data_IF_718377503545
#
_entry.id   IF_718377503545
#
_cell.length_a   1.000
_cell.length_b   1.000
_cell.length_c   1.000
_cell.angle_alpha   90.00
_cell.angle_beta   90.00
_cell.angle_gamma   90.00
#
_symmetry.space_group_name_H-M   'P 1'
#
loop_
_entity.id
_entity.type
_entity.pdbx_description
1 polymer ?
#
# COMPACT_ATOMS: atom_id res chain seq x y z
N UNK A 1 -14.08 20.83 20.02
CA UNK A 1 -14.46 20.10 19.08
C UNK A 1 -15.31 20.39 18.42
N UNK A 2 -14.83 20.54 16.70
CA UNK A 2 -15.65 21.03 16.00
C UNK A 2 -16.74 20.62 15.18
N UNK A 3 -18.12 21.66 15.56
CA UNK A 3 -19.38 21.42 15.31
C UNK A 3 -19.81 20.96 13.64
N UNK A 4 -20.44 19.90 13.67
CA UNK A 4 -20.16 19.23 12.26
C UNK A 4 -20.81 20.30 11.17
N UNK A 5 -21.29 21.64 11.41
CA UNK A 5 -22.21 22.26 10.15
C UNK A 5 -20.88 23.26 10.31
N UNK A 6 -19.53 23.56 10.93
CA UNK A 6 -18.38 24.44 10.16
C UNK A 6 -17.55 23.36 9.37
N UNK A 7 -18.27 22.07 8.74
CA UNK A 7 -17.31 20.69 7.87
C UNK A 7 -17.67 21.35 6.45
N UNK A 8 -16.63 21.59 5.64
CA UNK A 8 -16.81 21.96 4.00
C UNK A 8 -16.44 20.57 3.57
N UNK A 9 -17.22 20.07 2.90
CA UNK A 9 -17.28 18.86 2.03
C UNK A 9 -16.47 19.06 0.63
N UNK A 10 -16.40 19.91 0.20
CA UNK A 10 -15.17 19.88 -1.01
C UNK A 10 -14.17 20.18 -0.54
N UNK A 11 -13.55 20.62 0.12
CA UNK A 11 -11.95 20.79 1.04
C UNK A 11 -11.99 19.95 1.98
N UNK A 12 -13.01 18.82 2.46
CA UNK A 12 -12.74 18.00 3.23
C UNK A 12 -12.38 18.33 4.46
N UNK A 13 -12.20 19.53 4.95
CA UNK A 13 -11.88 20.49 5.93
C UNK A 13 -13.03 21.18 6.79
N UNK A 14 -12.66 21.88 7.79
CA UNK A 14 -13.27 22.46 8.42
C UNK A 14 -13.27 23.80 8.11
N UNK A 15 -14.22 24.49 8.12
CA UNK A 15 -14.49 25.85 7.91
C UNK A 15 -14.05 26.67 9.23
N UNK A 16 -13.32 27.75 8.51
CA UNK A 16 -12.99 29.07 9.76
C UNK A 16 -11.95 29.00 10.18
N UNK A 17 -11.35 30.21 11.20
CA UNK A 17 -10.23 30.51 11.38
C UNK A 17 -9.74 30.07 12.94
N UNK A 18 -10.46 29.55 13.78
CA UNK A 18 -10.56 29.00 15.13
C UNK A 18 -9.49 28.11 15.45
N UNK A 19 -8.63 28.64 16.47
CA UNK A 19 -7.55 27.16 16.61
C UNK A 19 -7.83 26.17 16.52
N UNK A 20 -8.92 25.44 17.13
CA UNK A 20 -9.48 24.29 16.75
C UNK A 20 -9.84 23.57 15.42
N UNK A 21 -9.92 24.51 14.72
CA UNK A 21 -10.26 23.76 13.27
C UNK A 21 -8.73 24.21 12.39
N UNK A 22 -8.03 25.07 13.02
CA UNK A 22 -6.46 25.03 12.48
C UNK A 22 -5.96 23.98 12.96
N UNK A 23 -5.97 23.39 13.88
CA UNK A 23 -5.07 22.03 14.64
C UNK A 23 -5.98 21.04 13.55
N UNK A 24 -7.28 20.67 13.81
CA UNK A 24 -7.54 19.90 12.66
C UNK A 24 -7.13 19.55 10.96
N UNK A 25 -7.50 20.72 10.83
CA UNK A 25 -6.76 21.42 9.61
C UNK A 25 -5.35 20.95 9.19
N UNK A 26 -4.28 21.35 10.08
CA UNK A 26 -2.93 21.00 10.20
C UNK A 26 -2.97 18.82 10.37
N UNK A 27 -3.95 18.56 10.79
CA UNK A 27 -3.63 16.91 11.12
C UNK A 27 -4.05 16.27 9.98
N UNK A 28 -5.32 16.91 9.27
CA UNK A 28 -5.88 16.41 8.08
C UNK A 28 -4.66 16.67 7.08
N UNK A 29 -4.37 17.62 6.72
CA UNK A 29 -3.13 17.87 6.44
C UNK A 29 -1.88 16.76 6.22
N UNK A 30 -1.48 16.78 7.22
CA UNK A 30 -0.39 15.81 7.92
C UNK A 30 -1.05 14.51 7.44
N UNK A 31 -1.57 14.12 7.81
CA UNK A 31 -2.13 12.63 7.22
C UNK A 31 -2.39 12.57 6.07
N UNK A 32 -3.19 13.21 4.79
CA UNK A 32 -2.70 13.21 3.66
C UNK A 32 -1.58 13.23 3.18
N UNK A 33 -0.39 14.57 3.56
CA UNK A 33 0.78 14.14 3.37
C UNK A 33 1.40 12.64 3.56
N UNK A 34 1.21 11.87 4.70
CA UNK A 34 1.79 10.55 5.09
C UNK A 34 1.34 9.72 3.67
N UNK A 35 -0.01 9.76 3.65
CA UNK A 35 -0.80 8.90 2.44
C UNK A 35 -0.03 8.96 1.18
N UNK A 36 0.37 9.80 0.87
CA UNK A 36 1.06 10.31 -0.36
C UNK A 36 2.64 10.04 -0.35
N UNK A 37 3.22 10.15 0.83
CA UNK A 37 4.09 9.59 1.00
C UNK A 37 4.48 7.60 0.89
N UNK A 38 3.25 7.11 1.25
CA UNK A 38 3.38 5.58 1.20
C UNK A 38 2.81 5.31 -0.63
N UNK A 39 2.13 6.10 -1.03
CA UNK A 39 1.82 6.17 -2.25
C UNK A 39 3.06 6.14 -3.18
N UNK A 40 3.92 7.29 -3.14
CA UNK A 40 5.40 7.38 -3.89
C UNK A 40 5.89 6.25 -3.33
N UNK A 41 6.17 5.63 -2.21
CA UNK A 41 7.24 4.42 -1.92
C UNK A 41 6.72 2.92 -2.72
N UNK A 42 5.52 2.73 -2.72
CA UNK A 42 4.28 1.55 -3.61
C UNK A 42 4.95 1.80 -4.78
N UNK A 43 4.59 2.97 -5.67
CA UNK A 43 4.74 3.38 -6.65
C UNK A 43 5.98 3.09 -7.21
N UNK A 44 6.99 3.62 -6.26
CA UNK A 44 8.72 3.58 -6.72
C UNK A 44 8.89 1.97 -6.62
N UNK A 45 8.23 0.65 -5.80
CA UNK A 45 8.72 -0.29 -5.77
C UNK A 45 7.87 -1.07 -6.52
N UNK A 46 7.46 -0.34 -7.96
CA UNK A 46 5.95 -1.57 -8.40
C UNK A 46 5.26 -2.19 -8.27
N UNK A 47 5.07 -1.93 -6.70
CA UNK A 47 3.97 -2.44 -6.01
C UNK A 47 2.18 -2.34 -6.74
N UNK A 48 1.44 -3.10 -6.22
CA UNK A 48 0.06 -3.04 -6.61
C UNK A 48 -0.59 -1.80 -5.62
N UNK A 49 -1.09 -0.72 -5.97
CA UNK A 49 -1.32 0.55 -5.23
C UNK A 49 -2.86 0.08 -4.81
N UNK A 50 -3.05 -0.33 -3.96
CA UNK A 50 -4.79 -0.07 -3.44
C UNK A 50 -4.59 0.68 -2.17
N UNK A 51 -6.51 0.87 -1.98
CA UNK A 51 -6.33 1.60 -0.59
C UNK A 51 -5.95 0.75 0.68
N UNK A 52 -6.62 -0.42 0.63
CA UNK A 52 -5.70 -1.13 1.80
C UNK A 52 -4.04 -1.57 1.53
N UNK A 53 -3.59 -1.22 1.06
CA UNK A 53 -1.73 -1.31 0.61
C UNK A 53 -1.18 0.03 1.16
N UNK A 54 -1.94 1.02 0.91
CA UNK A 54 -1.72 2.47 1.51
C UNK A 54 -1.80 2.63 2.73
N UNK A 55 -3.22 2.27 3.34
CA UNK A 55 -3.91 1.80 4.73
C UNK A 55 -2.73 1.17 5.72
N UNK A 56 -2.28 -0.33 4.95
CA UNK A 56 -0.77 -1.09 5.56
C UNK A 56 -0.17 -0.50 6.16
N UNK A 57 0.23 0.31 4.77
CA UNK A 57 1.43 1.04 5.13
C UNK A 57 1.44 2.30 5.81
N UNK A 58 0.77 2.73 5.75
CA UNK A 58 0.64 3.89 6.55
C UNK A 58 0.43 3.32 8.49
N UNK A 59 -0.28 2.09 8.63
CA UNK A 59 -0.18 1.81 9.98
C UNK A 59 0.85 1.02 10.11
N UNK A 60 2.16 0.99 9.38
CA UNK A 60 3.52 0.27 9.51
C UNK A 60 3.62 -1.07 9.56
N UNK A 61 2.00 -2.31 8.99
CA UNK A 61 2.08 -2.92 8.87
C UNK A 61 2.40 -3.61 7.44
N UNK A 62 3.10 -3.04 6.23
CA UNK A 62 3.39 -3.10 5.24
C UNK A 62 4.74 -3.60 5.19
N UNK A 63 4.77 -4.94 5.26
CA UNK A 63 5.13 -6.27 3.93
C UNK A 63 4.66 -7.67 5.01
N UNK A 64 4.15 -8.56 4.08
CA UNK A 64 4.71 -9.96 4.23
C UNK A 64 5.84 -10.14 4.26
N UNK A 65 6.51 -9.95 5.32
CA UNK A 65 7.87 -10.40 5.33
C UNK A 65 8.17 -11.99 4.75
N UNK A 66 8.64 -12.05 3.55
CA UNK A 66 9.04 -13.08 2.84
C UNK A 66 10.87 -13.32 3.55
N UNK A 67 10.88 -14.66 4.20
CA UNK A 67 11.71 -15.57 4.47
C UNK A 67 12.57 -15.61 3.23
N UNK A 68 13.62 -15.84 3.63
CA UNK A 68 14.87 -16.15 2.32
C UNK A 68 14.13 -17.69 1.43
N UNK A 69 13.59 -18.71 2.35
CA UNK A 69 13.27 -19.73 1.99
C UNK A 69 11.58 -19.63 1.02
N UNK A 70 11.24 -18.52 1.37
CA UNK A 70 9.63 -18.91 0.82
C UNK A 70 9.95 -17.99 -0.47
N UNK A 71 10.88 -17.08 -0.41
CA UNK A 71 11.48 -16.48 -1.90
C UNK A 71 12.12 -17.67 -2.63
N UNK A 72 12.84 -18.49 -2.11
CA UNK A 72 13.59 -19.77 -2.78
C UNK A 72 12.48 -20.67 -3.89
N UNK A 73 11.62 -20.79 -2.57
CA UNK A 73 10.31 -21.69 -3.03
C UNK A 73 9.63 -21.20 -4.17
N UNK A 74 9.20 -20.13 -4.22
CA UNK A 74 8.71 -19.34 -5.25
C UNK A 74 9.47 -19.55 -6.61
N UNK A 75 10.89 -18.95 -6.61
CA UNK A 75 11.45 -19.38 -7.60
C UNK A 75 11.91 -20.72 -8.15
N UNK A 76 11.86 -21.77 -7.38
CA UNK A 76 11.50 -23.26 -7.48
C UNK A 76 10.46 -23.58 -8.33
N UNK A 77 9.22 -23.11 -7.63
CA UNK A 77 8.40 -23.78 -8.22
C UNK A 77 7.86 -23.03 -9.32
N UNK A 78 8.59 -21.75 -9.95
CA UNK A 78 8.18 -21.42 -11.26
C UNK A 78 9.40 -22.23 -11.75
N UNK A 79 10.25 -22.16 -12.09
CA UNK A 79 11.12 -23.37 -12.43
C UNK A 79 11.00 -24.18 -12.49
N UNK A 80 10.05 -25.37 -11.83
CA UNK A 80 9.55 -26.34 -12.02
C UNK A 80 8.37 -26.74 -12.82
N UNK A 81 7.61 -25.14 -12.86
CA UNK A 81 6.30 -25.29 -14.10
C UNK A 81 7.10 -25.16 -15.37
N UNK A 82 8.59 -24.71 -15.70
CA UNK A 82 8.96 -23.77 -17.22
C UNK A 82 9.78 -25.70 -17.41
N UNK A 83 10.46 -26.25 -16.38
CA UNK A 83 10.84 -27.55 -16.97
C UNK A 83 9.87 -28.73 -17.02
N UNK A 84 9.05 -29.04 -16.70
CA UNK A 84 7.81 -29.64 -16.98
C UNK A 84 7.30 -29.32 -18.64
N UNK A 85 7.51 -28.29 -19.32
CA UNK A 85 7.19 -27.96 -20.70
C UNK A 85 8.10 -28.38 -21.20
N UNK A 86 9.41 -28.61 -21.05
CA UNK A 86 10.94 -28.87 -21.62
C UNK A 86 11.33 -29.84 -21.93
N UNK A 87 10.32 -31.23 -20.94
CA UNK A 87 11.17 -32.34 -20.92
C UNK A 87 9.46 -33.04 -21.09
N UNK A 88 8.85 -33.13 -22.24
CA UNK A 88 8.30 -34.41 -22.92
C UNK A 88 9.36 -35.53 -22.56
N UNK A 89 9.31 -36.24 -21.51
CA UNK A 89 10.02 -37.66 -21.66
C UNK A 89 9.55 -38.25 -22.88
N UNK A 90 10.49 -38.40 -23.83
CA UNK A 90 10.85 -39.32 -25.23
C UNK A 90 10.66 -40.66 -24.45
N UNK A 91 9.61 -41.50 -24.39
CA UNK A 91 9.91 -42.63 -24.87
C UNK A 91 10.75 -43.18 -25.38
N UNK A 92 11.60 -43.94 -24.93
CA UNK A 92 12.75 -44.54 -26.04
C UNK A 92 12.26 -45.85 -26.12
N UNK A 93 11.64 -46.27 -27.57
CA UNK A 93 11.44 -47.43 -28.03
C UNK A 93 12.45 -48.52 -28.45
#
# INVERSE_FOLDING_TARGET
MIHPDLWDTPSNSPKGKGDEAQILKNYLSSLTSKAQRQYNVLESLGQEITADAIKNALKGTSEKKLTLLEVFNYHNDQFLSRVNILFEPKEIL
#
